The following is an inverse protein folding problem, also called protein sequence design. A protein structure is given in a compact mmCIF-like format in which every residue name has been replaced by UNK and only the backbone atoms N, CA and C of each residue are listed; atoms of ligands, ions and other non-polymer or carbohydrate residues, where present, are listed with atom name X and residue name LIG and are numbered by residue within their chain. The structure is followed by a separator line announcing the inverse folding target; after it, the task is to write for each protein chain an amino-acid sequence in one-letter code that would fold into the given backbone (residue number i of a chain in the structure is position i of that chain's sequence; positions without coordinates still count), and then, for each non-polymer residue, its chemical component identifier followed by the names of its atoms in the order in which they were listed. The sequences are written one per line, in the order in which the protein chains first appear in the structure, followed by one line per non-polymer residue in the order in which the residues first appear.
data_IF_589066874445
#
_entry.id   IF_589066874445
#
_cell.length_a   1.000
_cell.length_b   1.000
_cell.length_c   1.000
_cell.angle_alpha   90.00
_cell.angle_beta   90.00
_cell.angle_gamma   90.00
#
_symmetry.space_group_name_H-M   'P 1'
#
loop_
_entity.id
_entity.type
_entity.pdbx_description
1 polymer ?
#
# COMPACT_ATOMS: atom_id res chain seq x y z
N UNK A 1 23.59 21.83 -7.83
CA UNK A 1 22.69 22.77 -7.04
C UNK A 1 21.36 21.47 -7.38
N UNK A 2 21.00 20.46 -8.81
CA UNK A 2 20.13 20.06 -9.12
C UNK A 2 20.45 18.78 -8.62
N UNK A 3 22.16 18.06 -8.52
CA UNK A 3 22.39 16.88 -8.11
C UNK A 3 22.09 16.99 -6.38
N UNK A 4 22.47 17.99 -5.14
CA UNK A 4 22.13 17.82 -4.77
C UNK A 4 20.89 17.80 -4.14
N UNK A 5 20.12 18.75 -4.82
CA UNK A 5 18.40 18.53 -4.62
C UNK A 5 17.69 17.21 -4.82
N UNK A 6 18.38 16.08 -6.33
CA UNK A 6 18.13 15.01 -6.07
C UNK A 6 18.03 13.61 -5.53
N UNK A 7 19.62 14.15 -4.33
CA UNK A 7 20.06 13.44 -2.99
C UNK A 7 19.35 13.57 -1.79
N UNK A 8 18.39 14.64 -1.73
CA UNK A 8 17.86 14.72 -0.51
C UNK A 8 16.37 14.29 -1.08
N UNK A 9 16.01 14.64 -2.27
CA UNK A 9 14.74 14.00 -2.47
C UNK A 9 14.77 12.29 -2.14
N UNK A 10 16.16 11.67 -2.82
CA UNK A 10 16.55 10.18 -2.43
C UNK A 10 16.35 10.21 -0.81
N UNK A 11 16.81 10.63 -0.20
CA UNK A 11 16.85 10.80 1.26
C UNK A 11 15.27 10.81 1.99
N UNK A 12 15.11 11.82 1.94
CA UNK A 12 13.38 11.90 2.10
C UNK A 12 12.28 10.66 1.45
N UNK A 13 12.73 10.16 0.23
CA UNK A 13 11.77 8.86 0.23
C UNK A 13 12.04 7.73 0.68
N UNK A 14 13.66 7.74 0.86
CA UNK A 14 14.28 6.44 1.98
C UNK A 14 13.75 6.54 3.05
N UNK A 15 13.49 7.73 3.61
CA UNK A 15 13.52 7.76 5.27
C UNK A 15 11.67 7.55 5.50
N UNK A 16 10.93 7.85 4.05
CA UNK A 16 9.69 7.51 3.86
C UNK A 16 9.29 6.05 3.82
N UNK A 17 9.73 5.14 3.38
CA UNK A 17 9.59 3.88 3.38
C UNK A 17 10.18 3.27 4.23
N UNK A 18 11.56 3.67 5.20
CA UNK A 18 11.20 3.12 6.33
C UNK A 18 10.48 3.15 7.66
N UNK A 19 10.24 3.96 7.61
CA UNK A 19 8.92 4.87 8.24
C UNK A 19 8.09 3.79 8.06
N UNK A 20 7.41 3.53 7.23
CA UNK A 20 5.75 3.14 6.53
C UNK A 20 5.85 1.94 6.99
N UNK A 21 6.86 0.99 6.73
CA UNK A 21 7.64 -0.29 6.93
C UNK A 21 7.26 -0.62 8.53
N UNK A 22 8.35 -0.22 8.85
CA UNK A 22 8.67 0.08 10.61
C UNK A 22 7.56 0.25 11.75
N UNK A 23 6.32 1.02 11.05
CA UNK A 23 5.43 0.97 11.74
C UNK A 23 4.07 -0.09 11.45
N UNK A 24 4.01 -0.23 10.04
CA UNK A 24 3.21 -1.23 9.70
C UNK A 24 3.65 -2.79 10.70
N UNK A 25 5.08 -2.75 10.68
CA UNK A 25 5.55 -3.78 11.12
C UNK A 25 5.45 -4.00 12.68
N UNK A 26 5.52 -2.99 13.04
CA UNK A 26 5.51 -2.78 15.10
C UNK A 26 4.28 -2.55 15.00
N UNK A 27 3.03 -2.64 14.37
CA UNK A 27 1.87 -2.88 14.55
C UNK A 27 1.87 -4.63 14.69
N UNK A 28 2.09 -4.98 13.79
CA UNK A 28 1.60 -6.37 13.69
C UNK A 28 2.26 -7.49 14.80
N UNK A 29 3.28 -6.40 15.13
CA UNK A 29 4.03 -7.32 16.44
C UNK A 29 3.41 -6.95 17.75
N UNK A 30 2.68 -5.89 17.75
CA UNK A 30 1.75 -5.12 18.79
C UNK A 30 0.44 -6.12 18.75
N UNK A 31 -0.14 -6.90 17.56
CA UNK A 31 -1.36 -7.11 17.16
C UNK A 31 -1.39 -8.77 17.65
N UNK A 32 0.08 -9.27 17.30
CA UNK A 32 0.46 -10.82 17.88
C UNK A 32 0.29 -10.74 19.37
N UNK A 33 1.41 -9.92 20.49
CA UNK A 33 1.74 -9.47 21.50
C UNK A 33 0.66 -9.57 22.28
N UNK A 34 -0.52 -8.61 21.43
CA UNK A 34 -1.72 -8.09 22.41
C UNK A 34 -2.70 -9.83 22.49
N UNK A 35 -2.74 -10.29 23.70
CA UNK A 35 -3.34 -11.73 23.92
C UNK A 35 -4.85 -11.58 24.02
N UNK A 36 -5.27 -10.02 23.65
CA UNK A 36 -6.85 -9.66 23.38
C UNK A 36 -7.78 -10.49 22.10
N UNK A 37 -8.50 -10.97 22.05
CA UNK A 37 -9.13 -11.66 21.16
C UNK A 37 -9.49 -10.83 20.49
N UNK A 38 -9.81 -10.33 19.55
CA UNK A 38 -9.64 -9.23 18.34
C UNK A 38 -11.95 -9.47 18.44
N UNK A 39 -12.30 -8.59 19.31
CA UNK A 39 -13.88 -8.33 19.02
C UNK A 39 -14.11 -8.46 18.20
N UNK A 40 -15.38 -9.46 17.34
CA UNK A 40 -15.72 -9.19 16.10
C UNK A 40 -16.08 -8.15 14.99
N UNK A 41 -15.32 -7.85 14.63
CA UNK A 41 -15.62 -6.35 13.75
C UNK A 41 -16.51 -6.19 13.11
N UNK A 42 -17.69 -5.42 12.68
CA UNK A 42 -18.85 -5.14 12.08
C UNK A 42 -18.58 -5.24 10.93
N UNK A 43 -18.52 -6.21 9.59
CA UNK A 43 -18.37 -5.76 7.89
C UNK A 43 -18.23 -4.32 7.91
N UNK A 44 -17.67 -3.28 7.35
CA UNK A 44 -18.30 -2.08 6.48
C UNK A 44 -19.09 -2.46 5.72
N UNK A 45 -19.82 -1.12 5.09
CA UNK A 45 -20.25 -0.88 4.00
C UNK A 45 -19.25 -1.26 2.97
N UNK A 46 -19.91 -1.50 1.46
CA UNK A 46 -19.27 -2.00 0.58
C UNK A 46 -18.62 -0.82 0.01
N UNK A 47 -18.69 -0.04 -0.70
CA UNK A 47 -18.47 1.57 -0.68
C UNK A 47 -17.30 2.29 0.19
N UNK A 48 -17.33 1.99 1.62
CA UNK A 48 -16.05 2.01 2.06
C UNK A 48 -15.15 1.67 2.44
N UNK A 49 -15.12 0.09 1.56
CA UNK A 49 -14.35 -1.04 1.49
C UNK A 49 -13.79 -0.38 -0.38
N UNK A 50 -14.61 0.02 -0.99
CA UNK A 50 -14.25 0.54 -2.20
C UNK A 50 -13.05 1.61 -2.36
N UNK A 51 -13.57 2.46 -1.63
CA UNK A 51 -12.75 3.83 -1.44
C UNK A 51 -11.95 3.88 -0.58
N UNK A 52 -11.70 2.67 0.30
CA UNK A 52 -10.07 2.32 1.12
C UNK A 52 -9.44 1.50 0.33
N UNK A 53 -9.73 1.06 -0.76
CA UNK A 53 -8.95 0.01 -1.54
C UNK A 53 -8.54 0.86 -2.42
N UNK A 54 -9.33 2.02 -3.55
CA UNK A 54 -8.61 3.05 -4.03
C UNK A 54 -7.69 3.96 -3.33
N UNK A 55 -8.07 4.45 -1.92
CA UNK A 55 -6.81 5.07 -0.97
C UNK A 55 -5.28 4.08 -1.15
N UNK A 56 -5.61 2.81 -0.37
CA UNK A 56 -4.59 2.45 -0.41
C UNK A 56 -4.02 2.28 -1.64
N UNK A 57 -4.40 1.82 -2.60
CA UNK A 57 -4.09 1.88 -4.56
C UNK A 57 -3.22 3.20 -4.26
N UNK A 58 -3.54 4.40 -4.62
CA UNK A 58 -3.19 5.58 -4.68
C UNK A 58 -2.03 5.53 -3.68
N UNK A 59 -1.96 5.24 -2.43
CA UNK A 59 -1.06 5.33 -1.44
C UNK A 59 0.56 4.64 -1.65
N UNK A 60 0.12 3.21 -2.31
CA UNK A 60 1.47 2.56 -3.06
C UNK A 60 1.74 3.21 -4.69
N UNK A 61 1.11 3.59 -5.40
CA UNK A 61 1.40 4.72 -6.61
C UNK A 61 2.23 5.80 -6.19
N UNK A 62 2.11 6.22 -4.94
CA UNK A 62 2.69 7.86 -4.45
C UNK A 62 4.13 7.01 -3.49
N UNK A 63 3.97 6.44 -3.31
CA UNK A 63 5.26 5.62 -2.22
C UNK A 63 6.25 4.99 -3.68
N UNK A 64 5.63 4.43 -4.66
CA UNK A 64 6.48 3.39 -5.68
C UNK A 64 6.87 4.89 -6.44
N UNK A 65 6.32 5.56 -7.06
CA UNK A 65 6.41 6.20 -8.09
C UNK A 65 7.01 7.56 -7.83
N UNK A 66 7.83 8.52 -8.21
CA UNK A 66 8.14 10.21 -7.52
C UNK A 66 7.47 11.08 -8.48
N UNK A 67 7.25 10.36 -10.03
CA UNK A 67 6.88 11.59 -11.26
C UNK A 67 5.12 11.41 -11.10
N UNK A 68 4.07 12.53 -11.23
CA UNK A 68 2.87 12.40 -11.47
C UNK A 68 2.86 11.64 -12.56
N UNK A 69 3.40 11.52 -13.55
CA UNK A 69 2.88 10.82 -14.52
C UNK A 69 3.15 8.89 -14.80
N UNK A 70 3.79 8.88 -13.90
CA UNK A 70 3.75 7.14 -13.27
C UNK A 70 3.52 6.57 -12.33
N UNK A 71 2.82 7.81 -11.41
CA UNK A 71 2.10 7.57 -10.83
C UNK A 71 0.73 7.32 -11.11
N UNK A 72 0.22 8.18 -11.94
CA UNK A 72 -1.28 8.21 -12.77
C UNK A 72 -1.22 6.81 -13.39
N UNK A 73 -0.28 6.42 -14.48
CA UNK A 73 -0.32 5.21 -14.99
C UNK A 73 0.18 4.33 -14.04
N UNK A 74 0.76 4.21 -13.03
CA UNK A 74 0.37 2.69 -11.99
C UNK A 74 -0.95 2.65 -11.46
N UNK A 75 -1.14 3.55 -11.13
CA UNK A 75 -3.07 3.78 -10.65
C UNK A 75 -4.04 3.28 -11.70
N UNK A 76 -3.56 3.82 -12.51
CA UNK A 76 -4.58 3.18 -14.06
C UNK A 76 -4.06 2.01 -14.88
N UNK A 77 -3.14 1.10 -14.27
CA UNK A 77 -2.51 -0.35 -14.29
C UNK A 77 -3.51 -1.39 -13.30
N UNK A 78 -3.24 -0.30 -11.92
CA UNK A 78 -4.00 -1.11 -10.91
C UNK A 78 -5.41 -1.20 -11.02
N UNK A 79 -6.23 -0.36 -11.57
CA UNK A 79 -7.36 -0.14 -12.27
C UNK A 79 -8.49 -1.64 -13.31
N UNK A 80 -7.36 -1.49 -14.18
CA UNK A 80 -7.43 -2.39 -14.64
C UNK A 80 -7.10 -3.78 -14.70
N UNK A 81 -6.24 -3.95 -13.54
CA UNK A 81 -6.20 -5.23 -12.80
C UNK A 81 -7.34 -5.77 -12.25
N UNK A 82 -7.85 -4.53 -10.80
CA UNK A 82 -8.85 -4.80 -10.15
C UNK A 82 -9.98 -4.49 -10.20
N UNK A 83 -10.57 -3.83 -11.89
CA UNK A 83 -11.85 -3.06 -11.39
C UNK A 83 -12.42 -2.02 -11.16
N UNK A 84 -11.06 -1.63 -10.26
CA UNK A 84 -11.11 -0.45 -9.15
C UNK A 84 -10.47 0.84 -9.57
N UNK A 85 -11.11 1.80 -10.18
CA UNK A 85 -10.23 2.87 -10.51
C UNK A 85 -10.41 3.65 -9.70
N UNK A 86 -8.74 3.68 -8.88
CA UNK A 86 -8.11 4.57 -8.09
C UNK A 86 -7.97 6.33 -8.94
N UNK A 87 -7.81 7.03 -8.68
CA UNK A 87 -7.41 8.52 -8.66
C UNK A 87 -6.31 8.92 -7.78
N UNK A 88 -4.84 9.40 -8.71
CA UNK A 88 -3.81 10.11 -7.62
C UNK A 88 -4.37 11.18 -7.41
N UNK A 89 -3.98 11.42 -6.13
CA UNK A 89 -5.04 13.03 -5.48
C UNK A 89 -3.42 13.89 -5.88
N UNK A 90 -3.60 14.90 -6.98
CA UNK A 90 -2.99 15.83 -6.77
C UNK A 90 -2.32 16.46 -5.71
N UNK A 91 -1.08 16.09 -5.58
CA UNK A 91 -0.56 16.77 -4.37
C UNK A 91 0.98 15.85 -4.16
N UNK A 92 2.01 16.14 -4.42
CA UNK A 92 3.32 15.48 -3.36
C UNK A 92 3.02 15.96 -2.06
N UNK A 93 3.03 14.87 -1.09
CA UNK A 93 2.76 14.15 0.47
C UNK A 93 1.74 14.29 1.51
N UNK A 94 1.98 13.17 1.90
CA UNK A 94 1.33 12.62 3.12
C UNK A 94 0.39 11.94 2.78
N UNK A 95 0.03 10.59 1.92
CA UNK A 95 -0.51 9.81 2.72
C UNK A 95 -0.45 9.25 4.12
N UNK A 96 -0.77 10.29 5.09
CA UNK A 96 0.11 10.14 6.53
C UNK A 96 0.15 8.26 7.16
N UNK A 97 0.93 8.13 7.89
CA UNK A 97 1.21 6.53 8.18
C UNK A 97 -0.51 6.13 8.96
N UNK A 98 -1.06 7.13 9.63
CA UNK A 98 -1.77 6.88 10.84
C UNK A 98 -3.43 7.04 9.43
N UNK A 99 -3.09 7.67 7.83
CA UNK A 99 -3.97 7.48 7.02
C UNK A 99 -4.47 5.56 6.07
N UNK A 100 -2.97 5.32 6.39
CA UNK A 100 -2.76 3.85 5.47
C UNK A 100 -3.14 2.82 6.70
N UNK A 101 -3.05 3.68 8.21
CA UNK A 101 -3.31 2.80 9.46
C UNK A 101 -4.92 2.46 9.58
N UNK A 102 -5.41 3.85 9.28
CA UNK A 102 -6.94 3.67 9.32
C UNK A 102 -7.56 3.12 8.23
N UNK A 103 -7.20 2.82 7.05
CA UNK A 103 -7.22 2.36 5.65
C UNK A 103 -7.24 0.81 5.73
N UNK A 104 -6.86 0.18 6.58
CA UNK A 104 -6.14 -0.69 7.00
C UNK A 104 -7.14 -1.72 7.99
N UNK A 105 -7.80 -0.17 8.65
CA UNK A 105 -8.35 -0.88 10.05
C UNK A 105 -9.61 -0.83 8.76
N UNK A 106 -10.12 -0.40 8.07
CA UNK A 106 -11.56 -0.52 7.16
C UNK A 106 -11.26 -1.59 6.63
N UNK A 107 -10.27 -2.10 5.95
CA UNK A 107 -10.15 -3.30 4.86
C UNK A 107 -10.35 -4.67 5.78
N UNK A 108 -9.36 -4.58 7.17
CA UNK A 108 -9.35 -6.00 7.93
C UNK A 108 -10.46 -6.56 7.97
N UNK A 109 -11.69 -6.06 8.37
CA UNK A 109 -12.90 -6.57 8.69
C UNK A 109 -14.05 -7.06 7.27
N UNK A 110 -13.18 -6.67 5.94
CA UNK A 110 -14.04 -6.96 4.58
C UNK A 110 -13.91 -7.89 4.47
N UNK A 111 -14.47 -8.97 3.67
CA UNK A 111 -14.72 -10.00 3.18
C UNK A 111 -13.34 -10.59 2.28
N UNK A 112 -12.49 -11.78 2.79
CA UNK A 112 -11.07 -12.49 2.06
C UNK A 112 -11.02 -11.82 0.49
N UNK A 113 -12.08 -11.84 -0.47
CA UNK A 113 -12.70 -11.63 -1.60
C UNK A 113 -11.83 -9.91 -2.00
N UNK A 114 -12.79 -8.66 -1.10
CA UNK A 114 -12.71 -7.39 -1.00
C UNK A 114 -11.27 -7.20 -0.61
N UNK A 115 -10.41 -7.90 0.28
CA UNK A 115 -9.21 -7.76 0.70
C UNK A 115 -7.85 -8.48 -0.30
N UNK A 116 -8.75 -9.56 -0.97
CA UNK A 116 -7.56 -9.59 -2.27
C UNK A 116 -7.53 -8.62 -3.07
N UNK A 117 -8.61 -8.16 -3.85
CA UNK A 117 -8.69 -7.00 -4.55
C UNK A 117 -8.12 -5.88 -3.92
N UNK A 118 -7.77 -5.50 -2.77
CA UNK A 118 -7.09 -4.31 -2.51
C UNK A 118 -6.14 -4.94 -2.42
N UNK A 119 -5.49 -5.87 -1.85
CA UNK A 119 -3.78 -6.30 -2.00
C UNK A 119 -3.51 -6.32 -3.69
N UNK A 120 -4.09 -6.74 -4.71
CA UNK A 120 -3.83 -7.05 -5.98
C UNK A 120 -3.90 -5.34 -6.13
N UNK A 121 -4.64 -4.53 -6.24
CA UNK A 121 -4.20 -2.88 -6.24
C UNK A 121 -2.59 -2.45 -5.86
N UNK A 122 -2.65 -3.22 -4.69
CA UNK A 122 -0.82 -2.67 -3.99
C UNK A 122 -0.16 -3.32 -4.83
N UNK A 123 -0.17 -4.72 -5.33
CA UNK A 123 0.89 -5.31 -6.14
C UNK A 123 1.06 -4.46 -7.66
N UNK A 124 -0.02 -3.92 -8.36
CA UNK A 124 0.14 -3.13 -9.76
C UNK A 124 0.24 -1.91 -9.29
N UNK A 125 -0.01 -1.23 -8.55
CA UNK A 125 0.67 0.17 -8.30
C UNK A 125 1.84 0.03 -8.15
N UNK A 126 2.74 -0.24 -6.92
CA UNK A 126 3.61 -0.75 -6.63
C UNK A 126 4.92 -1.24 -8.01
N UNK A 127 4.27 -2.17 -8.76
CA UNK A 127 4.95 -2.48 -10.02
C UNK A 127 4.57 -1.52 -11.18
N UNK A 128 4.19 -0.58 -11.45
CA UNK A 128 3.39 0.34 -12.01
C UNK A 128 5.02 0.44 -13.61
N UNK A 129 6.12 0.14 -12.90
CA UNK A 129 7.67 0.42 -14.03
C UNK A 129 7.00 -1.04 -14.80
N UNK A 130 6.95 -2.20 -13.98
CA UNK A 130 6.95 -3.53 -14.58
C UNK A 130 8.23 -3.98 -13.66
N UNK A 131 8.33 -3.81 -12.23
CA UNK A 131 9.78 -3.97 -11.94
C UNK A 131 9.15 -3.89 -10.57
N UNK A 132 9.35 -5.00 -9.40
CA UNK A 132 9.63 -4.65 -7.59
C UNK A 132 10.55 -4.56 -7.23
N UNK A 133 10.94 -3.43 -6.38
CA UNK A 133 12.07 -3.63 -5.20
C UNK A 133 11.83 -4.35 -4.12
N UNK A 134 12.97 -4.07 -3.37
CA UNK A 134 12.68 -5.36 -2.10
C UNK A 134 12.24 -4.73 -1.38
N UNK A 135 11.91 -3.49 -1.32
CA UNK A 135 11.29 -2.51 -0.33
C UNK A 135 9.47 -2.49 -0.58
N UNK A 136 9.27 -2.29 -2.25
CA UNK A 136 7.85 -2.46 -2.01
C UNK A 136 7.61 -3.88 -2.26
N UNK A 137 8.23 -5.11 -2.54
CA UNK A 137 7.61 -6.27 -2.27
C UNK A 137 8.00 -6.40 -0.24
N UNK A 138 8.21 -6.17 -0.04
CA UNK A 138 8.07 -6.19 1.33
C UNK A 138 7.29 -5.36 2.25
N UNK A 139 7.20 -3.85 1.61
CA UNK A 139 5.57 -3.80 2.13
C UNK A 139 4.31 -3.73 1.68
N UNK A 140 4.07 -4.88 0.61
CA UNK A 140 3.18 -5.92 -0.25
C UNK A 140 2.74 -6.58 0.83
N UNK A 141 4.15 -7.94 1.36
CA UNK A 141 4.00 -8.86 1.92
C UNK A 141 3.39 -8.31 3.61
N UNK A 142 3.74 -7.31 4.15
CA UNK A 142 3.56 -6.63 5.51
C UNK A 142 2.18 -6.29 5.25
N UNK A 143 1.58 -6.06 3.75
CA UNK A 143 0.08 -5.57 3.75
C UNK A 143 -1.08 -6.81 3.93
N UNK A 144 -0.35 -7.73 3.32
CA UNK A 144 -0.70 -9.17 3.07
C UNK A 144 -1.53 -9.57 4.92
N UNK A 145 -0.38 -9.79 5.03
CA UNK A 145 0.01 -9.87 6.42
C UNK A 145 -1.32 -9.28 7.79
N UNK A 146 -0.67 -7.66 7.29
CA UNK A 146 -2.05 -6.98 7.95
C UNK A 146 -3.71 -7.56 7.94
N UNK A 147 -3.81 -7.62 6.47
CA UNK A 147 -5.20 -8.00 5.78
C UNK A 147 -5.46 -9.72 6.48
N UNK A 148 -4.60 -10.79 7.31
CA UNK A 148 -4.51 -12.17 7.33
C UNK A 148 -5.02 -12.91 5.96
N UNK A 149 -4.24 -12.10 4.88
CA UNK A 149 -4.08 -12.90 3.22
C UNK A 149 -3.12 -13.67 2.93
N UNK A 150 -2.67 -14.64 2.44
CA UNK A 150 -1.43 -15.74 1.93
C UNK A 150 -0.33 -14.48 1.42
N UNK A 151 0.38 -15.05 1.98
CA UNK A 151 1.53 -14.10 1.42
C UNK A 151 2.23 -14.03 0.42
N UNK A 152 1.75 -12.94 -0.73
CA UNK A 152 2.63 -13.18 -2.10
C UNK A 152 3.59 -13.75 -2.38
N UNK A 153 3.61 -14.50 -3.32
CA UNK A 153 5.15 -15.00 -4.00
C UNK A 153 6.11 -14.15 -4.53
N UNK A 154 6.29 -13.08 -4.17
CA UNK A 154 6.67 -11.94 -4.87
C UNK A 154 8.06 -11.33 -4.64
N UNK A 155 8.75 -11.86 -5.82
CA UNK A 155 10.50 -11.69 -5.30
C UNK A 155 10.53 -10.40 -5.89
N UNK A 156 11.58 -9.65 -4.83
CA UNK A 156 12.64 -8.58 -5.21
C UNK A 156 13.34 -9.11 -6.66
N UNK A 157 13.18 -7.49 -7.19
CA UNK A 157 13.40 -7.72 -8.47
C UNK A 157 12.78 -8.72 -9.49
N UNK A 158 11.58 -8.88 -9.37
CA UNK A 158 10.98 -9.92 -10.00
C UNK A 158 10.36 -8.99 -11.03
N UNK A 159 10.27 -9.16 -12.30
CA UNK A 159 9.58 -8.42 -13.59
C UNK A 159 7.52 -8.93 -13.35
N UNK A 160 7.10 -8.24 -13.13
CA UNK A 160 5.28 -8.26 -12.88
C UNK A 160 4.68 -8.01 -14.12
#
# INVERSE_FOLDING_TARGET
RKACEGIIDALQSLAKSLELFTLLAARQLKSKLSEKAELPQKKPASSFVLEASRALTAAFACYAHSDSAARSAAVKAAGEVTGITAVVMPGNDNTSIEQITAILDILRPATTDERTVALKGCCAAAAGDGYISVEEAELVRLVALILDLPLPPILPGQKM
#
